data_IF_915049255272
#
_entry.id   IF_915049255272
#
_cell.length_a   1.000
_cell.length_b   1.000
_cell.length_c   1.000
_cell.angle_alpha   90.00
_cell.angle_beta   90.00
_cell.angle_gamma   90.00
#
_symmetry.space_group_name_H-M   'P 1'
#
loop_
_entity.id
_entity.type
_entity.pdbx_description
1 polymer ?
2 water ?
#
# COMPACT_ATOMS: atom_id res chain seq x y z
N UNK A 2 -9.32 8.45 -10.49
CA UNK A 2 -8.49 7.31 -10.87
C UNK A 2 -7.38 7.73 -11.80
N UNK A 3 -7.33 9.02 -12.15
CA UNK A 3 -6.14 9.58 -12.77
C UNK A 3 -5.11 9.82 -11.67
N UNK A 4 -3.84 9.83 -12.05
CA UNK A 4 -2.78 9.84 -11.03
C UNK A 4 -2.79 11.13 -10.23
N UNK A 5 -3.29 12.23 -10.80
CA UNK A 5 -3.29 13.51 -10.11
C UNK A 5 -4.48 13.70 -9.18
N UNK A 6 -5.45 12.79 -9.19
CA UNK A 6 -6.63 12.91 -8.34
C UNK A 6 -6.43 12.32 -6.96
N UNK A 7 -5.28 11.71 -6.68
CA UNK A 7 -5.00 11.17 -5.36
C UNK A 7 -3.88 12.00 -4.71
N UNK A 8 -3.52 11.65 -3.47
CA UNK A 8 -2.61 12.46 -2.69
C UNK A 8 -1.15 12.06 -2.85
N UNK A 9 -0.86 10.95 -3.51
CA UNK A 9 0.53 10.51 -3.65
C UNK A 9 1.29 11.42 -4.62
N UNK A 10 2.60 11.22 -4.67
CA UNK A 10 3.48 12.00 -5.54
C UNK A 10 4.71 11.17 -5.84
N UNK A 11 5.46 11.52 -6.91
CA UNK A 11 6.69 10.79 -7.21
C UNK A 11 7.78 10.93 -6.15
N UNK A 12 7.55 11.65 -5.06
CA UNK A 12 8.56 11.82 -4.02
C UNK A 12 8.88 10.48 -3.37
N UNK A 13 10.14 10.30 -3.00
CA UNK A 13 10.57 9.08 -2.32
C UNK A 13 10.42 9.17 -0.80
N UNK A 14 10.06 10.34 -0.27
CA UNK A 14 9.79 10.43 1.15
C UNK A 14 8.55 9.60 1.51
N UNK A 15 8.54 9.08 2.74
CA UNK A 15 7.36 8.37 3.22
C UNK A 15 6.16 9.32 3.24
N UNK A 16 4.97 8.74 3.00
CA UNK A 16 3.79 9.56 2.82
C UNK A 16 3.42 10.32 4.08
N UNK A 17 3.78 9.79 5.27
CA UNK A 17 3.34 10.41 6.50
C UNK A 17 4.18 11.62 6.89
N UNK A 18 5.45 11.64 6.48
CA UNK A 18 6.34 12.79 6.85
C UNK A 18 6.00 13.98 5.95
N UNK A 19 5.42 15.03 6.53
CA UNK A 19 5.07 16.25 5.75
C UNK A 19 6.25 17.23 5.77
N UNK A 20 7.39 16.82 5.20
CA UNK A 20 8.62 17.64 5.16
C UNK A 20 8.73 18.27 3.76
N UNK A 21 8.98 19.57 3.73
CA UNK A 21 9.03 20.39 2.48
C UNK A 21 10.14 19.92 1.54
N UNK A 22 11.33 19.58 2.05
CA UNK A 22 12.42 19.17 1.12
C UNK A 22 12.93 17.76 1.43
N UNK A 23 13.87 17.65 2.39
CA UNK A 23 14.47 16.38 2.73
C UNK A 23 13.49 15.44 3.41
N UNK A 24 13.67 14.14 3.17
CA UNK A 24 12.98 13.12 3.94
C UNK A 24 13.70 12.78 5.23
N UNK A 25 14.92 13.27 5.41
CA UNK A 25 15.74 12.93 6.56
C UNK A 25 15.32 13.76 7.78
N UNK A 26 15.63 13.22 8.96
CA UNK A 26 15.38 13.94 10.20
C UNK A 26 16.31 15.14 10.31
N UNK A 27 16.04 16.00 11.29
CA UNK A 27 16.84 17.21 11.44
C UNK A 27 18.25 16.90 11.90
N UNK A 28 18.42 15.88 12.75
CA UNK A 28 19.75 15.50 13.21
C UNK A 28 20.58 14.96 12.05
N UNK A 29 20.03 13.99 11.32
CA UNK A 29 20.76 13.37 10.22
C UNK A 29 21.05 14.37 9.10
N UNK A 30 20.16 15.36 8.93
CA UNK A 30 20.28 16.27 7.79
C UNK A 30 21.57 17.08 7.86
N UNK A 31 21.85 17.69 9.02
CA UNK A 31 23.07 18.47 9.18
C UNK A 31 24.28 17.61 9.52
N UNK A 32 24.08 16.41 10.07
CA UNK A 32 25.20 15.53 10.34
C UNK A 32 25.83 15.01 9.05
N UNK A 33 25.06 14.98 7.95
CA UNK A 33 25.53 14.48 6.67
C UNK A 33 25.47 15.57 5.60
N UNK A 34 25.56 16.84 6.01
CA UNK A 34 25.46 17.93 5.04
C UNK A 34 26.60 17.91 4.03
N UNK A 35 27.77 17.39 4.42
CA UNK A 35 28.90 17.33 3.50
C UNK A 35 28.59 16.42 2.33
N UNK A 36 28.00 15.26 2.59
CA UNK A 36 27.66 14.32 1.53
C UNK A 36 26.35 14.68 0.83
N UNK A 37 25.43 15.33 1.55
CA UNK A 37 24.14 15.68 0.96
C UNK A 37 24.29 16.79 -0.08
N UNK A 38 25.23 17.71 0.11
CA UNK A 38 25.38 18.84 -0.80
C UNK A 38 26.17 18.50 -2.05
N UNK A 39 26.74 17.29 -2.09
CA UNK A 39 27.51 16.82 -3.27
C UNK A 39 27.12 15.37 -3.55
N UNK A 40 25.84 15.16 -3.89
CA UNK A 40 25.33 13.79 -4.15
C UNK A 40 26.07 13.18 -5.33
N UNK A 41 26.33 13.97 -6.38
CA UNK A 41 27.01 13.45 -7.59
C UNK A 41 28.54 13.48 -7.43
N UNK A 42 29.04 12.63 -6.53
CA UNK A 42 30.47 12.34 -6.22
C UNK A 42 30.41 10.88 -5.74
N UNK A 43 29.46 10.62 -4.83
CA UNK A 43 29.14 9.27 -4.43
C UNK A 43 28.36 8.53 -5.50
N UNK A 44 27.99 9.20 -6.58
CA UNK A 44 27.16 8.60 -7.62
C UNK A 44 25.70 8.56 -7.28
N UNK A 45 25.16 9.64 -6.72
CA UNK A 45 23.79 9.64 -6.22
C UNK A 45 23.00 10.84 -6.74
N UNK A 46 21.71 10.62 -6.96
CA UNK A 46 20.77 11.67 -7.29
C UNK A 46 19.71 11.89 -6.22
N UNK A 47 19.62 10.99 -5.23
CA UNK A 47 18.59 11.06 -4.21
C UNK A 47 19.22 10.89 -2.83
N UNK A 48 18.39 11.05 -1.80
CA UNK A 48 18.87 10.92 -0.43
C UNK A 48 19.01 9.46 -0.02
N UNK A 49 18.07 8.60 -0.45
CA UNK A 49 18.16 7.19 -0.14
C UNK A 49 19.44 6.57 -0.72
N UNK A 50 19.90 7.10 -1.85
CA UNK A 50 21.17 6.64 -2.41
C UNK A 50 22.35 7.03 -1.51
N UNK A 51 22.27 8.22 -0.91
CA UNK A 51 23.39 8.71 -0.10
C UNK A 51 23.54 7.89 1.16
N UNK A 52 22.45 7.74 1.94
CA UNK A 52 22.52 7.09 3.24
C UNK A 52 22.60 5.58 3.08
N UNK A 53 22.71 5.12 1.84
CA UNK A 53 23.03 3.72 1.56
C UNK A 53 24.38 3.54 0.89
N UNK A 54 25.08 4.61 0.57
CA UNK A 54 26.44 4.53 0.07
C UNK A 54 27.33 3.96 1.16
N UNK A 55 28.10 2.89 0.89
CA UNK A 55 28.90 2.26 1.97
C UNK A 55 29.81 3.22 2.72
N UNK A 56 30.29 4.28 2.08
CA UNK A 56 31.18 5.19 2.79
C UNK A 56 30.40 6.12 3.73
N UNK A 57 29.24 6.62 3.28
CA UNK A 57 28.38 7.40 4.17
C UNK A 57 27.91 6.55 5.33
N UNK A 58 27.59 5.28 5.06
CA UNK A 58 27.21 4.37 6.14
C UNK A 58 28.36 4.18 7.12
N UNK A 59 29.60 4.22 6.63
CA UNK A 59 30.75 4.09 7.53
C UNK A 59 30.87 5.30 8.44
N UNK A 60 30.75 6.50 7.88
CA UNK A 60 30.93 7.73 8.65
C UNK A 60 29.87 7.85 9.75
N UNK A 61 28.60 7.82 9.35
CA UNK A 61 27.52 8.05 10.31
C UNK A 61 27.43 6.93 11.35
N UNK A 62 27.83 5.71 11.00
CA UNK A 62 27.79 4.63 11.97
C UNK A 62 28.99 4.68 12.91
N UNK A 63 30.17 5.04 12.41
CA UNK A 63 31.29 5.34 13.29
C UNK A 63 31.09 6.65 14.05
N UNK A 64 29.99 7.36 13.80
CA UNK A 64 29.60 8.53 14.57
C UNK A 64 28.34 8.29 15.39
N UNK A 65 27.89 7.04 15.50
CA UNK A 65 26.77 6.67 16.34
C UNK A 65 25.40 6.73 15.69
N UNK A 66 25.28 7.36 14.52
CA UNK A 66 23.98 7.56 13.91
C UNK A 66 23.45 6.25 13.33
N UNK A 67 22.12 6.14 13.29
CA UNK A 67 21.43 4.95 12.79
C UNK A 67 20.78 5.33 11.46
N UNK A 68 21.48 5.06 10.36
CA UNK A 68 20.94 5.35 9.03
C UNK A 68 19.97 4.28 8.55
N UNK A 69 20.05 3.06 9.07
CA UNK A 69 19.09 2.03 8.69
C UNK A 69 17.70 2.37 9.22
N UNK A 70 17.63 2.82 10.48
CA UNK A 70 16.35 3.31 11.02
C UNK A 70 15.83 4.49 10.22
N UNK A 71 16.74 5.37 9.78
CA UNK A 71 16.35 6.50 8.95
C UNK A 71 15.86 6.07 7.58
N UNK A 72 16.18 4.85 7.15
CA UNK A 72 15.77 4.36 5.84
C UNK A 72 14.45 3.60 5.89
N UNK A 73 14.25 2.76 6.91
CA UNK A 73 12.98 2.07 7.08
C UNK A 73 11.84 3.06 7.26
N UNK A 74 12.01 4.03 8.16
CA UNK A 74 11.07 5.12 8.30
C UNK A 74 11.45 6.26 7.35
N UNK A 75 10.57 7.26 7.28
CA UNK A 75 10.82 8.50 6.54
C UNK A 75 10.97 8.29 5.03
N UNK A 76 11.16 7.05 4.60
CA UNK A 76 11.30 6.72 3.19
C UNK A 76 10.29 5.67 2.79
N UNK A 77 9.87 5.72 1.52
CA UNK A 77 9.04 4.67 0.97
C UNK A 77 9.85 3.39 0.79
N UNK A 78 9.15 2.26 0.74
CA UNK A 78 9.82 0.98 0.62
C UNK A 78 10.48 0.85 -0.75
N UNK A 79 11.60 0.15 -0.83
CA UNK A 79 12.25 -0.06 -2.13
C UNK A 79 11.46 -1.03 -3.00
N UNK A 80 11.57 -0.84 -4.31
CA UNK A 80 10.87 -1.68 -5.26
C UNK A 80 11.06 -1.23 -6.69
N UNK A 81 10.35 -1.89 -7.61
CA UNK A 81 10.50 -1.53 -9.03
C UNK A 81 9.88 -0.18 -9.36
N UNK A 82 10.60 0.89 -9.01
CA UNK A 82 10.06 2.23 -9.21
C UNK A 82 10.07 2.62 -10.68
N UNK A 83 11.14 2.28 -11.41
CA UNK A 83 11.33 2.75 -12.77
C UNK A 83 11.34 1.61 -13.79
N UNK A 84 10.85 0.43 -13.42
CA UNK A 84 10.80 -0.70 -14.34
C UNK A 84 9.49 -1.45 -14.12
N UNK A 85 9.22 -2.39 -15.04
CA UNK A 85 8.00 -3.19 -15.01
C UNK A 85 8.19 -4.52 -14.31
N UNK A 86 9.03 -4.58 -13.28
CA UNK A 86 9.19 -5.81 -12.53
C UNK A 86 7.94 -6.15 -11.73
N UNK A 87 7.67 -7.44 -11.61
CA UNK A 87 6.52 -7.89 -10.84
C UNK A 87 6.68 -7.53 -9.37
N UNK A 88 5.55 -7.19 -8.75
CA UNK A 88 5.55 -6.79 -7.35
C UNK A 88 5.56 -8.02 -6.45
N UNK A 89 6.51 -8.05 -5.52
CA UNK A 89 6.63 -9.18 -4.60
C UNK A 89 5.63 -9.06 -3.47
N UNK A 90 5.59 -10.09 -2.60
CA UNK A 90 4.78 -10.01 -1.41
C UNK A 90 5.25 -8.90 -0.48
N UNK A 91 6.56 -8.62 -0.49
CA UNK A 91 7.10 -7.55 0.35
C UNK A 91 6.84 -6.17 -0.23
N UNK A 92 6.75 -6.06 -1.56
CA UNK A 92 6.40 -4.77 -2.16
C UNK A 92 4.99 -4.34 -1.77
N UNK A 93 4.14 -5.30 -1.43
CA UNK A 93 2.74 -5.01 -1.13
C UNK A 93 2.51 -4.81 0.36
N UNK A 94 3.07 -5.69 1.19
CA UNK A 94 2.92 -5.54 2.63
C UNK A 94 3.56 -4.25 3.12
N UNK A 95 4.82 -4.02 2.74
CA UNK A 95 5.50 -2.79 3.15
C UNK A 95 4.82 -1.54 2.62
N UNK A 96 4.05 -1.66 1.54
CA UNK A 96 3.29 -0.51 1.04
C UNK A 96 2.07 -0.23 1.92
N UNK A 97 1.30 -1.27 2.25
CA UNK A 97 0.14 -1.08 3.11
C UNK A 97 0.55 -0.77 4.54
N UNK A 98 1.71 -1.28 4.99
CA UNK A 98 2.19 -0.94 6.32
C UNK A 98 2.53 0.53 6.42
N UNK A 99 3.20 1.08 5.41
CA UNK A 99 3.47 2.51 5.39
C UNK A 99 2.20 3.33 5.26
N UNK A 100 1.23 2.81 4.51
CA UNK A 100 -0.08 3.46 4.41
C UNK A 100 -0.90 3.30 5.68
N UNK A 101 -0.43 2.53 6.65
CA UNK A 101 -1.20 2.52 7.91
C UNK A 101 -0.72 3.67 8.80
N UNK A 102 0.46 4.22 8.51
CA UNK A 102 1.09 5.33 9.28
C UNK A 102 0.38 6.69 9.15
N UNK A 103 0.04 7.12 7.94
CA UNK A 103 -0.57 8.46 7.70
C UNK A 103 -2.09 8.36 7.92
N UNK A 104 -2.65 7.33 7.30
CA UNK A 104 -4.04 6.88 7.33
C UNK A 104 -4.24 6.10 8.63
N UNK A 105 -4.53 6.84 9.70
CA UNK A 105 -4.52 6.30 11.05
C UNK A 105 -5.65 5.32 11.32
N UNK A 106 -6.68 5.27 10.48
CA UNK A 106 -7.79 4.35 10.67
C UNK A 106 -7.91 3.36 9.52
N UNK A 107 -6.78 2.99 8.92
CA UNK A 107 -6.74 1.99 7.86
C UNK A 107 -6.11 0.72 8.38
N UNK A 108 -6.73 -0.42 8.05
CA UNK A 108 -6.26 -1.73 8.47
C UNK A 108 -5.49 -2.37 7.32
N UNK A 109 -4.19 -2.57 7.54
CA UNK A 109 -3.28 -3.15 6.51
C UNK A 109 -3.22 -4.66 6.70
N UNK A 110 -4.19 -5.38 6.17
CA UNK A 110 -4.18 -6.86 6.26
C UNK A 110 -3.03 -7.40 5.40
N UNK A 111 -2.21 -8.33 5.90
CA UNK A 111 -1.10 -8.90 5.13
C UNK A 111 -1.62 -9.68 3.91
N UNK A 112 -0.80 -9.75 2.86
CA UNK A 112 -1.20 -10.39 1.58
C UNK A 112 -1.63 -11.84 1.82
N UNK A 113 -2.69 -12.26 1.14
CA UNK A 113 -3.20 -13.65 1.27
C UNK A 113 -3.26 -14.33 -0.09
N UNK A 114 -3.11 -15.66 -0.11
CA UNK A 114 -3.25 -16.43 -1.33
C UNK A 114 -4.72 -16.83 -1.51
N UNK A 115 -5.01 -17.53 -2.59
CA UNK A 115 -6.37 -17.97 -2.87
C UNK A 115 -6.74 -19.27 -2.16
N UNK A 116 -5.87 -19.77 -1.28
CA UNK A 116 -6.09 -21.02 -0.57
C UNK A 116 -6.55 -20.79 0.87
N UNK A 117 -7.04 -19.59 1.20
CA UNK A 117 -7.28 -19.24 2.60
C UNK A 117 -8.41 -20.04 3.23
N UNK A 118 -9.22 -20.75 2.45
CA UNK A 118 -10.22 -21.64 3.03
C UNK A 118 -9.62 -22.95 3.53
N UNK A 119 -8.41 -23.29 3.09
CA UNK A 119 -7.75 -24.51 3.51
C UNK A 119 -6.38 -24.27 4.14
N UNK A 120 -5.87 -23.04 4.09
CA UNK A 120 -4.59 -22.68 4.69
C UNK A 120 -4.80 -21.41 5.50
N UNK A 121 -4.18 -21.36 6.68
CA UNK A 121 -4.34 -20.20 7.56
C UNK A 121 -3.76 -18.95 6.91
N UNK A 122 -4.58 -17.92 6.80
CA UNK A 122 -4.16 -16.59 6.39
C UNK A 122 -4.86 -15.58 7.26
N UNK A 123 -4.13 -14.52 7.65
CA UNK A 123 -4.73 -13.45 8.45
C UNK A 123 -5.97 -12.88 7.78
N UNK A 124 -6.00 -12.91 6.44
CA UNK A 124 -7.15 -12.39 5.69
C UNK A 124 -8.43 -13.14 6.06
N UNK A 125 -8.37 -14.47 6.11
CA UNK A 125 -9.54 -15.26 6.43
C UNK A 125 -9.80 -15.36 7.92
N UNK A 126 -8.88 -14.90 8.76
CA UNK A 126 -9.04 -15.00 10.21
C UNK A 126 -9.58 -13.72 10.84
N UNK A 127 -9.51 -12.58 10.16
CA UNK A 127 -9.98 -11.34 10.75
C UNK A 127 -11.50 -11.38 10.89
N UNK A 128 -12.00 -10.60 11.84
CA UNK A 128 -13.43 -10.34 12.02
C UNK A 128 -13.64 -8.85 11.84
N UNK A 129 -14.38 -8.47 10.79
CA UNK A 129 -14.46 -7.07 10.40
C UNK A 129 -15.11 -6.21 11.48
N UNK A 130 -15.87 -6.80 12.40
CA UNK A 130 -16.37 -6.04 13.54
C UNK A 130 -15.24 -5.72 14.51
N UNK A 131 -14.36 -6.70 14.77
CA UNK A 131 -13.21 -6.45 15.60
C UNK A 131 -12.25 -5.46 14.95
N UNK A 132 -12.14 -5.49 13.63
CA UNK A 132 -11.35 -4.49 12.92
C UNK A 132 -11.93 -3.10 13.13
N UNK A 133 -13.25 -2.99 13.06
CA UNK A 133 -13.91 -1.70 13.25
C UNK A 133 -13.85 -1.27 14.71
N UNK A 134 -14.05 -2.20 15.63
CA UNK A 134 -13.97 -1.90 17.06
C UNK A 134 -12.54 -1.72 17.56
N UNK A 135 -11.54 -2.14 16.77
CA UNK A 135 -10.16 -1.96 17.16
C UNK A 135 -9.62 -3.09 18.03
N UNK A 136 -9.98 -4.33 17.67
CA UNK A 136 -9.58 -5.50 18.44
C UNK A 136 -8.86 -6.53 17.56
N UNK A 137 -8.37 -6.11 16.40
CA UNK A 137 -7.56 -6.95 15.54
C UNK A 137 -6.15 -6.38 15.44
N UNK A 138 -5.18 -7.27 15.26
CA UNK A 138 -3.77 -6.88 15.25
C UNK A 138 -3.33 -6.50 13.84
N UNK A 139 -2.69 -5.34 13.73
CA UNK A 139 -2.10 -4.90 12.48
C UNK A 139 -0.70 -4.36 12.76
N UNK A 140 0.20 -4.56 11.80
CA UNK A 140 1.60 -4.17 11.95
C UNK A 140 1.83 -2.81 11.31
N UNK A 141 1.95 -1.78 12.14
CA UNK A 141 2.23 -0.41 11.72
C UNK A 141 3.58 0.00 12.32
N UNK A 142 4.46 0.54 11.47
CA UNK A 142 5.81 1.01 11.78
C UNK A 142 6.70 -0.07 12.40
N UNK A 143 6.27 -1.33 12.43
CA UNK A 143 7.03 -2.41 13.03
C UNK A 143 6.38 -3.02 14.26
N UNK A 144 5.59 -2.27 15.02
CA UNK A 144 4.95 -2.79 16.22
C UNK A 144 3.57 -3.36 15.92
N UNK A 145 3.15 -4.32 16.74
CA UNK A 145 1.78 -4.81 16.66
C UNK A 145 0.84 -3.77 17.26
N UNK A 146 -0.23 -3.47 16.55
CA UNK A 146 -1.12 -2.36 16.90
C UNK A 146 -2.57 -2.80 16.78
N UNK A 147 -3.38 -2.49 17.79
CA UNK A 147 -4.82 -2.67 17.75
C UNK A 147 -5.47 -1.29 17.86
N UNK A 148 -6.19 -0.89 16.81
CA UNK A 148 -6.78 0.43 16.75
C UNK A 148 -8.06 0.36 15.95
N UNK A 149 -9.05 1.21 16.25
CA UNK A 149 -10.28 1.21 15.46
C UNK A 149 -10.02 1.67 14.03
N UNK A 150 -10.56 0.93 13.07
CA UNK A 150 -10.35 1.20 11.65
C UNK A 150 -11.70 1.31 10.95
N UNK A 151 -11.87 2.38 10.19
CA UNK A 151 -13.04 2.55 9.34
C UNK A 151 -12.80 2.08 7.92
N UNK A 152 -11.58 1.61 7.61
CA UNK A 152 -11.27 1.08 6.29
C UNK A 152 -10.42 -0.17 6.44
N UNK A 153 -10.60 -1.10 5.51
CA UNK A 153 -9.87 -2.36 5.49
C UNK A 153 -9.33 -2.59 4.08
N UNK A 154 -8.06 -3.00 4.00
CA UNK A 154 -7.45 -3.21 2.70
C UNK A 154 -6.53 -4.42 2.64
N UNK A 155 -6.65 -5.19 1.56
CA UNK A 155 -5.82 -6.37 1.36
C UNK A 155 -5.64 -6.61 -0.13
N UNK A 156 -4.51 -7.24 -0.47
CA UNK A 156 -4.20 -7.58 -1.85
C UNK A 156 -3.91 -9.08 -1.90
N UNK A 157 -4.62 -9.80 -2.76
CA UNK A 157 -4.50 -11.25 -2.86
C UNK A 157 -3.94 -11.65 -4.22
N UNK A 158 -3.43 -12.88 -4.27
CA UNK A 158 -2.97 -13.49 -5.51
C UNK A 158 -4.00 -14.53 -5.96
N UNK A 159 -4.41 -14.45 -7.21
CA UNK A 159 -5.41 -15.36 -7.77
C UNK A 159 -4.84 -16.71 -8.16
N UNK A 160 -3.99 -17.29 -7.31
CA UNK A 160 -3.43 -18.61 -7.56
C UNK A 160 -3.01 -19.28 -6.26
N UNK A 166 0.01 -17.00 -13.28
CA UNK A 166 1.10 -16.79 -12.35
C UNK A 166 0.70 -15.97 -11.14
N UNK A 167 1.52 -14.97 -10.81
CA UNK A 167 1.29 -14.12 -9.64
C UNK A 167 0.51 -12.89 -10.08
N UNK A 168 -0.81 -13.00 -10.05
CA UNK A 168 -1.71 -11.92 -10.44
C UNK A 168 -2.36 -11.34 -9.19
N UNK A 169 -2.21 -10.03 -8.99
CA UNK A 169 -2.68 -9.36 -7.79
C UNK A 169 -4.07 -8.78 -7.99
N UNK A 170 -4.92 -8.94 -6.97
CA UNK A 170 -6.23 -8.31 -6.92
C UNK A 170 -6.38 -7.67 -5.55
N UNK A 171 -7.26 -6.67 -5.48
CA UNK A 171 -7.40 -5.83 -4.29
C UNK A 171 -8.74 -6.06 -3.60
N UNK A 172 -8.71 -6.02 -2.27
CA UNK A 172 -9.92 -6.06 -1.44
C UNK A 172 -9.94 -4.80 -0.60
N UNK A 173 -11.05 -4.06 -0.67
CA UNK A 173 -11.22 -2.84 0.11
C UNK A 173 -12.59 -2.84 0.76
N UNK A 174 -12.63 -2.56 2.06
CA UNK A 174 -13.87 -2.50 2.84
C UNK A 174 -14.00 -1.08 3.38
N UNK A 175 -15.01 -0.36 2.93
CA UNK A 175 -15.25 1.02 3.33
C UNK A 175 -16.32 1.03 4.41
N UNK A 176 -15.95 1.41 5.62
CA UNK A 176 -16.86 1.51 6.75
C UNK A 176 -16.94 2.94 7.29
N UNK A 177 -16.79 3.92 6.39
CA UNK A 177 -16.71 5.32 6.79
C UNK A 177 -18.05 6.04 6.73
N UNK A 178 -18.70 6.04 5.56
CA UNK A 178 -19.95 6.75 5.40
C UNK A 178 -21.14 6.04 6.00
N UNK A 179 -22.33 6.37 5.49
CA UNK A 179 -23.60 5.76 5.97
C UNK A 179 -23.85 4.46 5.20
N UNK A 180 -23.24 4.30 4.03
CA UNK A 180 -23.37 3.02 3.30
C UNK A 180 -22.01 2.32 3.35
N UNK A 181 -21.96 1.13 3.96
CA UNK A 181 -20.69 0.37 4.08
C UNK A 181 -20.55 -0.55 2.87
N UNK A 182 -19.41 -0.49 2.19
CA UNK A 182 -19.21 -1.29 0.96
C UNK A 182 -18.02 -2.24 1.09
N UNK A 183 -18.22 -3.48 0.63
CA UNK A 183 -17.16 -4.48 0.59
C UNK A 183 -16.84 -4.73 -0.87
N UNK A 184 -15.63 -4.35 -1.29
CA UNK A 184 -15.30 -4.23 -2.71
C UNK A 184 -14.21 -5.22 -3.10
N UNK A 185 -14.34 -5.77 -4.30
CA UNK A 185 -13.32 -6.61 -4.91
C UNK A 185 -12.97 -6.01 -6.26
N UNK A 186 -11.69 -5.70 -6.46
CA UNK A 186 -11.21 -5.08 -7.69
C UNK A 186 -10.26 -6.02 -8.41
N UNK A 187 -10.47 -6.20 -9.71
CA UNK A 187 -9.60 -6.99 -10.56
C UNK A 187 -9.33 -6.20 -11.82
N UNK A 188 -8.06 -5.81 -12.03
CA UNK A 188 -7.71 -5.05 -13.22
C UNK A 188 -7.93 -5.86 -14.49
N UNK A 189 -7.83 -7.18 -14.41
CA UNK A 189 -8.11 -8.04 -15.56
C UNK A 189 -9.60 -8.19 -15.83
N UNK A 190 -10.46 -7.64 -14.99
CA UNK A 190 -11.89 -7.65 -15.24
C UNK A 190 -12.54 -9.01 -15.09
N UNK A 191 -12.00 -9.88 -14.24
CA UNK A 191 -12.55 -11.20 -14.02
C UNK A 191 -13.22 -11.28 -12.66
N UNK A 192 -14.28 -12.09 -12.58
CA UNK A 192 -15.06 -12.20 -11.36
C UNK A 192 -14.23 -12.84 -10.25
N UNK A 193 -14.51 -12.50 -8.99
CA UNK A 193 -13.79 -13.11 -7.86
C UNK A 193 -14.12 -14.58 -7.75
N UNK A 194 -13.15 -15.41 -7.37
CA UNK A 194 -13.43 -16.84 -7.23
C UNK A 194 -14.29 -17.12 -6.00
N UNK A 195 -14.70 -18.39 -5.89
CA UNK A 195 -15.58 -18.84 -4.84
C UNK A 195 -15.20 -18.43 -3.43
N UNK A 196 -13.96 -18.72 -3.02
CA UNK A 196 -13.56 -18.36 -1.64
C UNK A 196 -13.70 -16.87 -1.33
N UNK A 197 -13.17 -16.00 -2.19
CA UNK A 197 -13.36 -14.57 -2.00
C UNK A 197 -14.84 -14.22 -2.08
N UNK A 198 -15.57 -14.88 -2.98
CA UNK A 198 -17.01 -14.67 -3.10
C UNK A 198 -17.72 -15.04 -1.82
N UNK A 199 -17.22 -16.04 -1.08
CA UNK A 199 -17.80 -16.38 0.21
C UNK A 199 -17.25 -15.51 1.33
N UNK A 200 -15.98 -15.07 1.22
CA UNK A 200 -15.40 -14.21 2.24
C UNK A 200 -16.15 -12.89 2.33
N UNK A 201 -16.44 -12.27 1.18
CA UNK A 201 -17.16 -11.00 1.17
C UNK A 201 -18.55 -11.16 1.75
N UNK A 202 -19.19 -12.30 1.52
CA UNK A 202 -20.52 -12.53 2.07
C UNK A 202 -20.47 -12.71 3.57
N UNK A 203 -19.41 -13.36 4.08
CA UNK A 203 -19.25 -13.47 5.53
C UNK A 203 -18.99 -12.12 6.18
N UNK A 204 -18.25 -11.24 5.50
CA UNK A 204 -18.01 -9.91 6.04
C UNK A 204 -19.28 -9.07 6.00
N UNK A 205 -20.15 -9.31 5.02
CA UNK A 205 -21.43 -8.60 4.97
C UNK A 205 -22.28 -8.92 6.18
N UNK A 206 -22.41 -10.20 6.52
CA UNK A 206 -23.20 -10.59 7.68
C UNK A 206 -22.55 -10.12 8.97
N UNK A 207 -21.22 -10.07 9.02
CA UNK A 207 -20.54 -9.55 10.20
C UNK A 207 -20.81 -8.07 10.37
N UNK A 208 -20.67 -7.29 9.29
CA UNK A 208 -20.86 -5.84 9.38
C UNK A 208 -22.31 -5.45 9.56
N UNK A 209 -23.26 -6.30 9.16
CA UNK A 209 -24.66 -6.03 9.45
C UNK A 209 -25.00 -6.15 10.93
N UNK A 210 -23.99 -6.41 11.78
CA UNK A 210 -24.20 -6.41 13.22
C UNK A 210 -24.16 -5.01 13.80
N UNK A 211 -23.31 -4.14 13.24
CA UNK A 211 -23.09 -2.80 13.77
C UNK A 211 -23.54 -1.71 12.83
N UNK A 212 -24.11 -2.05 11.67
CA UNK A 212 -24.62 -1.06 10.74
C UNK A 212 -25.79 -1.64 9.98
N UNK A 213 -26.74 -0.77 9.61
CA UNK A 213 -27.96 -1.23 8.96
C UNK A 213 -27.80 -1.47 7.47
N UNK A 214 -26.82 -0.84 6.82
CA UNK A 214 -26.62 -0.96 5.38
C UNK A 214 -25.22 -1.48 5.12
N UNK A 215 -25.13 -2.64 4.48
CA UNK A 215 -23.86 -3.24 4.06
C UNK A 215 -24.08 -3.90 2.71
N UNK A 216 -23.25 -3.55 1.73
CA UNK A 216 -23.36 -4.09 0.38
C UNK A 216 -22.02 -4.60 -0.10
N UNK A 217 -22.04 -5.70 -0.83
CA UNK A 217 -20.85 -6.26 -1.46
C UNK A 217 -20.87 -5.93 -2.95
N UNK A 218 -19.71 -5.59 -3.49
CA UNK A 218 -19.61 -5.17 -4.88
C UNK A 218 -18.33 -5.72 -5.50
N UNK A 219 -18.45 -6.18 -6.75
CA UNK A 219 -17.31 -6.67 -7.52
C UNK A 219 -16.99 -5.64 -8.60
N UNK A 220 -15.86 -4.95 -8.44
CA UNK A 220 -15.42 -3.96 -9.42
C UNK A 220 -14.64 -4.68 -10.52
N UNK A 221 -15.35 -5.50 -11.30
CA UNK A 221 -14.73 -6.37 -12.30
C UNK A 221 -15.29 -6.11 -13.69
N UNK A 222 -15.76 -4.90 -13.94
CA UNK A 222 -16.46 -4.62 -15.19
C UNK A 222 -15.49 -4.46 -16.36
N UNK A 223 -14.41 -3.70 -16.17
CA UNK A 223 -13.53 -3.30 -17.26
C UNK A 223 -12.19 -4.01 -17.12
N UNK A 224 -11.67 -4.50 -18.26
CA UNK A 224 -10.32 -5.04 -18.33
C UNK A 224 -9.36 -3.86 -18.49
N UNK A 225 -9.02 -3.25 -17.35
CA UNK A 225 -8.09 -2.13 -17.37
C UNK A 225 -6.71 -2.57 -17.85
N UNK A 226 -6.23 -3.70 -17.34
CA UNK A 226 -4.87 -4.15 -17.59
C UNK A 226 -4.79 -4.88 -18.92
N UNK A 227 -3.98 -4.37 -19.84
CA UNK A 227 -3.60 -5.08 -21.05
C UNK A 227 -2.14 -5.51 -21.03
N UNK A 228 -1.36 -5.03 -20.07
CA UNK A 228 0.03 -5.44 -19.92
C UNK A 228 0.12 -6.73 -19.13
N UNK A 229 1.35 -7.22 -18.94
CA UNK A 229 1.59 -8.46 -18.21
C UNK A 229 2.20 -8.23 -16.84
N UNK A 230 2.44 -6.97 -16.44
CA UNK A 230 3.26 -6.68 -15.27
C UNK A 230 2.60 -5.79 -14.23
N UNK A 231 1.47 -5.15 -14.52
CA UNK A 231 0.95 -4.09 -13.66
C UNK A 231 -0.16 -4.58 -12.72
N UNK A 232 -0.21 -5.88 -12.43
CA UNK A 232 -1.22 -6.37 -11.49
C UNK A 232 -1.04 -5.75 -10.11
N UNK A 233 0.20 -5.63 -9.66
CA UNK A 233 0.50 -5.03 -8.38
C UNK A 233 0.12 -3.56 -8.28
N UNK A 234 0.69 -2.72 -9.17
CA UNK A 234 0.32 -1.31 -9.16
C UNK A 234 -1.17 -1.04 -9.29
N UNK A 235 -1.90 -1.86 -10.06
CA UNK A 235 -3.34 -1.70 -10.15
C UNK A 235 -4.01 -1.95 -8.81
N UNK A 236 -3.61 -3.01 -8.12
CA UNK A 236 -4.23 -3.36 -6.84
C UNK A 236 -3.91 -2.33 -5.77
N UNK A 237 -2.65 -1.89 -5.70
CA UNK A 237 -2.28 -0.87 -4.72
C UNK A 237 -2.92 0.47 -5.05
N UNK A 238 -3.09 0.78 -6.34
CA UNK A 238 -3.69 2.06 -6.71
C UNK A 238 -5.17 2.11 -6.32
N UNK A 239 -5.86 0.97 -6.43
CA UNK A 239 -7.27 0.94 -6.04
C UNK A 239 -7.44 1.25 -4.57
N UNK A 240 -6.62 0.63 -3.72
CA UNK A 240 -6.71 0.87 -2.28
C UNK A 240 -6.37 2.31 -1.95
N UNK A 241 -5.31 2.84 -2.55
CA UNK A 241 -4.91 4.23 -2.28
C UNK A 241 -5.98 5.20 -2.76
N UNK A 242 -6.55 4.95 -3.94
CA UNK A 242 -7.60 5.84 -4.45
C UNK A 242 -8.85 5.77 -3.59
N UNK A 243 -9.25 4.55 -3.19
CA UNK A 243 -10.42 4.41 -2.32
C UNK A 243 -10.16 5.03 -0.95
N UNK A 244 -8.91 5.00 -0.47
CA UNK A 244 -8.58 5.67 0.78
C UNK A 244 -8.73 7.18 0.66
N UNK A 245 -8.37 7.74 -0.49
CA UNK A 245 -8.53 9.16 -0.77
C UNK A 245 -9.95 9.52 -1.21
N UNK A 246 -10.92 8.66 -0.91
CA UNK A 246 -12.34 8.92 -1.15
C UNK A 246 -12.65 9.08 -2.65
N UNK A 247 -11.89 8.40 -3.50
CA UNK A 247 -12.25 8.28 -4.90
C UNK A 247 -13.25 7.14 -5.02
N UNK A 248 -14.43 7.45 -5.57
CA UNK A 248 -15.51 6.47 -5.64
C UNK A 248 -15.11 5.29 -6.53
N UNK A 249 -15.58 4.11 -6.14
CA UNK A 249 -15.35 2.90 -6.94
C UNK A 249 -16.02 2.99 -8.31
N UNK A 250 -17.02 3.85 -8.46
CA UNK A 250 -17.73 3.98 -9.73
C UNK A 250 -16.82 4.46 -10.85
N UNK A 251 -15.72 5.14 -10.51
CA UNK A 251 -14.73 5.49 -11.52
C UNK A 251 -14.08 4.24 -12.11
N UNK A 252 -13.64 3.33 -11.23
CA UNK A 252 -13.06 2.07 -11.69
C UNK A 252 -14.09 1.20 -12.39
N UNK A 253 -15.38 1.46 -12.18
CA UNK A 253 -16.43 0.69 -12.84
C UNK A 253 -16.67 1.21 -14.26
N UNK A 254 -16.51 2.52 -14.49
CA UNK A 254 -16.94 3.14 -15.73
C UNK A 254 -15.82 3.48 -16.70
N UNK A 255 -14.65 3.87 -16.20
CA UNK A 255 -13.57 4.37 -17.05
C UNK A 255 -12.35 3.48 -16.90
N UNK A 256 -11.73 3.14 -18.03
CA UNK A 256 -10.53 2.32 -18.01
C UNK A 256 -9.31 3.15 -17.61
N UNK A 257 -8.50 2.60 -16.70
CA UNK A 257 -7.21 3.18 -16.34
C UNK A 257 -6.13 2.40 -17.08
N UNK A 258 -5.36 3.09 -17.91
CA UNK A 258 -4.36 2.43 -18.74
C UNK A 258 -3.18 1.96 -17.90
N UNK A 259 -2.47 0.97 -18.44
CA UNK A 259 -1.25 0.49 -17.79
C UNK A 259 -0.16 1.55 -17.77
N UNK A 260 -0.23 2.53 -18.68
CA UNK A 260 0.75 3.61 -18.68
C UNK A 260 0.62 4.47 -17.43
N UNK A 261 -0.59 4.66 -16.93
CA UNK A 261 -0.77 5.34 -15.65
C UNK A 261 -0.27 4.49 -14.48
N UNK A 262 -0.22 3.17 -14.66
CA UNK A 262 0.34 2.31 -13.61
C UNK A 262 1.86 2.28 -13.67
N UNK A 263 2.45 2.40 -14.86
CA UNK A 263 3.88 2.64 -14.97
C UNK A 263 4.26 3.91 -14.21
N UNK A 264 3.48 4.97 -14.42
CA UNK A 264 3.74 6.25 -13.77
C UNK A 264 3.49 6.17 -12.26
N UNK A 265 2.51 5.36 -11.85
CA UNK A 265 2.21 5.22 -10.42
C UNK A 265 3.31 4.49 -9.66
N UNK A 266 4.15 3.72 -10.36
CA UNK A 266 5.26 3.05 -9.69
C UNK A 266 6.23 4.05 -9.08
N UNK A 267 6.37 5.23 -9.68
CA UNK A 267 7.22 6.26 -9.11
C UNK A 267 6.62 6.86 -7.85
N UNK A 268 5.33 6.66 -7.61
CA UNK A 268 4.69 7.06 -6.36
C UNK A 268 4.82 6.00 -5.28
N UNK A 269 5.18 4.77 -5.65
CA UNK A 269 5.15 3.64 -4.72
C UNK A 269 6.49 3.40 -4.04
N UNK A 270 7.60 3.45 -4.77
CA UNK A 270 8.86 2.92 -4.29
C UNK A 270 9.97 3.96 -4.35
N UNK A 271 11.10 3.56 -3.77
CA UNK A 271 12.40 4.26 -3.79
C UNK A 271 13.35 3.22 -4.38
N UNK A 272 14.12 3.55 -5.41
CA UNK A 272 15.01 2.51 -6.01
C UNK A 272 16.01 2.05 -4.93
N UNK A 273 16.26 0.73 -4.86
CA UNK A 273 17.22 0.19 -3.87
C UNK A 273 17.66 -1.21 -4.29
#
# INVERSE_FOLDING_TARGET
MSILEKITSSPSECAEHITNKDSCLSKKIQKELTSFLQKKETLGCDSESCVITHPAVKAYAQQKGLDLSKELETRFKAPGPRNNTGLLTNFNIDETLQRWAIKYTKFFNCPFSMMDFERIHYKFNQVDMVKVYKGEELQYVEGKAVKRPCNTFGCVLNTDFSTGTGKHWVAIFVDMRGDCWSIEYFNSAGNSPPGPVIRWMERVKQQLLKIHHTVKTLAVTNIRHQRSQTECGPYSLFYIRARLDNVSYTHFISTRITDEEMYKFRTHLFRIALEHHHHHH
#
